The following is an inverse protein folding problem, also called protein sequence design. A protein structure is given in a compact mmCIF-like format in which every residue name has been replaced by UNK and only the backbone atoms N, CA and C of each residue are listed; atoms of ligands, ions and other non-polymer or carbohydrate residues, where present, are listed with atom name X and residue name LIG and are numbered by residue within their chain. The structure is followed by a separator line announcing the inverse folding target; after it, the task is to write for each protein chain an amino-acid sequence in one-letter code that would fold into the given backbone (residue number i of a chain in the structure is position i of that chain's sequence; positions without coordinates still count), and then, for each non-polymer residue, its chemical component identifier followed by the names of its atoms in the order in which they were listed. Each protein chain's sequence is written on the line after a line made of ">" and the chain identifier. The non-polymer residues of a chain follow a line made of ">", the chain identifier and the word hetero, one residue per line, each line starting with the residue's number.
data_IF_216026968175
#
_entry.id   IF_216026968175
#
_cell.length_a   1.000
_cell.length_b   1.000
_cell.length_c   1.000
_cell.angle_alpha   90.00
_cell.angle_beta   90.00
_cell.angle_gamma   90.00
#
_symmetry.space_group_name_H-M   'P 1'
#
loop_
_entity.id
_entity.type
_entity.pdbx_description
1 polymer ?
#
# COMPACT_ATOMS: atom_id res chain seq x y z
N UNK A 1 32.96 26.00 21.23
CA UNK A 1 31.68 25.99 20.71
C UNK A 1 31.02 25.35 19.64
N UNK A 2 30.56 23.78 19.93
CA UNK A 2 30.30 23.56 18.50
C UNK A 2 28.70 22.70 18.56
N UNK A 3 28.19 24.08 18.33
CA UNK A 3 26.31 23.19 17.36
C UNK A 3 26.36 22.58 16.23
N UNK A 4 26.11 21.67 16.91
CA UNK A 4 26.15 20.53 16.13
C UNK A 4 24.29 20.52 15.98
N UNK A 5 24.05 21.21 14.79
CA UNK A 5 22.66 20.88 14.16
C UNK A 5 21.65 19.55 14.03
N UNK A 6 21.34 19.37 15.34
CA UNK A 6 20.57 17.85 15.43
C UNK A 6 19.29 18.31 14.04
N UNK A 7 20.07 17.65 13.08
CA UNK A 7 18.49 17.19 11.83
C UNK A 7 17.65 16.58 12.93
N UNK A 8 16.38 16.92 12.51
CA UNK A 8 15.23 16.04 13.57
C UNK A 8 14.88 14.79 13.25
N UNK A 9 15.43 14.10 14.02
CA UNK A 9 16.08 13.16 13.92
C UNK A 9 14.49 11.92 13.22
N UNK A 10 15.08 11.44 11.74
CA UNK A 10 13.33 11.29 11.03
C UNK A 10 12.95 9.82 11.90
N UNK A 11 12.28 9.61 12.81
CA UNK A 11 11.76 8.83 13.32
C UNK A 11 10.61 7.76 12.21
N UNK A 12 10.85 6.29 12.79
CA UNK A 12 10.33 5.99 12.11
C UNK A 12 8.62 5.32 12.43
N UNK A 13 7.80 5.80 12.24
CA UNK A 13 5.97 6.08 12.12
C UNK A 13 5.82 4.60 12.48
N UNK A 14 4.93 4.49 13.23
CA UNK A 14 4.11 2.45 13.42
C UNK A 14 3.06 2.89 12.28
N UNK A 15 2.90 2.04 11.72
CA UNK A 15 2.28 1.71 10.94
C UNK A 15 0.77 1.59 10.54
N UNK A 16 0.36 1.75 11.84
CA UNK A 16 -0.85 1.68 12.63
C UNK A 16 -1.40 2.68 12.48
N UNK A 17 -0.11 3.90 12.56
CA UNK A 17 -0.78 5.56 12.54
C UNK A 17 -1.85 5.93 11.50
N UNK A 18 -1.94 5.14 10.55
CA UNK A 18 -2.62 5.35 9.50
C UNK A 18 -4.43 4.62 9.70
N UNK A 19 -3.95 3.46 10.37
CA UNK A 19 -5.12 2.62 10.70
C UNK A 19 -6.23 3.31 11.79
N UNK A 20 -5.45 3.55 13.05
CA UNK A 20 -6.01 3.68 14.29
C UNK A 20 -5.08 5.30 15.15
N UNK A 21 -5.35 4.88 15.88
CA UNK A 21 -4.76 6.22 17.04
C UNK A 21 -3.42 5.43 17.91
N UNK A 22 -2.21 4.76 16.98
CA UNK A 22 -0.89 4.36 17.69
C UNK A 22 -0.28 5.31 17.18
N UNK A 23 0.65 6.45 17.67
CA UNK A 23 1.61 7.25 17.60
C UNK A 23 2.80 7.11 17.95
N UNK A 24 3.08 5.65 18.41
CA UNK A 24 4.56 5.05 18.47
C UNK A 24 5.46 5.57 17.21
N UNK A 25 6.88 5.93 17.86
CA UNK A 25 7.98 5.82 16.96
C UNK A 25 8.97 5.61 17.30
N UNK A 26 9.85 4.83 16.42
CA UNK A 26 10.82 4.37 16.28
C UNK A 26 12.45 4.58 16.19
N UNK A 27 13.09 4.93 16.61
CA UNK A 27 14.70 4.92 16.09
C UNK A 27 14.71 4.50 14.32
N UNK A 28 15.48 5.07 13.86
CA UNK A 28 16.04 4.84 12.64
C UNK A 28 16.44 3.15 12.52
N UNK A 29 17.58 2.78 13.62
CA UNK A 29 18.74 1.82 13.74
C UNK A 29 17.40 0.66 14.94
N UNK A 30 16.77 0.68 15.25
CA UNK A 30 15.44 0.44 16.31
C UNK A 30 14.75 -0.40 15.22
N UNK A 31 14.52 -1.61 14.42
CA UNK A 31 13.69 -1.75 13.07
C UNK A 31 12.94 -2.92 13.88
N UNK A 32 14.06 -3.72 14.43
CA UNK A 32 13.40 -5.04 15.70
C UNK A 32 12.38 -4.43 16.32
N UNK A 33 12.67 -3.72 17.18
CA UNK A 33 11.34 -3.28 18.03
C UNK A 33 10.57 -2.62 17.18
N UNK A 34 10.66 -1.62 16.26
CA UNK A 34 9.32 -1.49 15.15
C UNK A 34 8.74 -2.66 14.81
N UNK A 35 9.20 -4.00 14.53
CA UNK A 35 8.54 -4.82 13.61
C UNK A 35 7.87 -5.46 15.01
N UNK A 36 8.18 -6.04 15.41
CA UNK A 36 8.04 -6.55 16.87
C UNK A 36 6.38 -5.96 17.32
N UNK A 37 6.83 -4.53 17.56
CA UNK A 37 5.46 -3.84 18.06
C UNK A 37 4.57 -3.64 17.07
N UNK A 38 4.27 -3.59 15.59
CA UNK A 38 3.41 -4.05 14.96
C UNK A 38 2.90 -5.28 14.92
N UNK A 39 4.38 -6.16 14.74
CA UNK A 39 3.50 -7.89 14.91
C UNK A 39 2.85 -8.19 16.06
N UNK A 40 2.99 -7.65 17.13
CA UNK A 40 2.93 -8.40 18.16
C UNK A 40 1.47 -7.35 19.24
N UNK A 41 1.84 -6.45 18.87
CA UNK A 41 0.47 -5.52 19.32
C UNK A 41 -0.45 -5.27 18.78
N UNK A 42 -0.27 -5.24 17.59
CA UNK A 42 -1.28 -4.42 16.33
C UNK A 42 -1.29 -6.04 15.75
N UNK A 43 -0.74 -6.64 15.26
CA UNK A 43 -1.12 -8.10 14.08
C UNK A 43 -1.62 -9.37 14.77
N UNK A 44 -1.41 -9.04 16.57
CA UNK A 44 -1.70 -10.22 17.31
C UNK A 44 -1.00 -11.40 16.58
N UNK A 45 0.18 -11.57 15.91
CA UNK A 45 1.04 -12.27 15.13
C UNK A 45 0.32 -13.20 13.99
N UNK A 46 -0.63 -12.32 13.56
CA UNK A 46 -1.30 -12.81 12.12
C UNK A 46 -0.77 -11.99 11.09
N UNK A 47 0.00 -12.33 10.66
CA UNK A 47 1.32 -11.73 9.71
C UNK A 47 0.87 -11.91 8.09
N UNK A 48 1.09 -10.62 7.46
CA UNK A 48 0.43 -10.63 5.68
C UNK A 48 1.27 -11.70 5.52
N UNK A 49 0.85 -12.34 4.19
CA UNK A 49 1.52 -13.48 3.49
C UNK A 49 2.01 -12.55 2.49
N UNK A 50 1.39 -11.32 1.97
CA UNK A 50 1.76 -10.50 0.86
C UNK A 50 1.50 -8.81 2.01
N UNK A 51 2.27 -8.22 1.16
CA UNK A 51 2.67 -7.04 1.12
C UNK A 51 3.65 -5.92 0.26
N UNK A 52 3.58 -4.87 0.34
CA UNK A 52 4.07 -3.92 -0.53
C UNK A 52 4.93 -2.82 0.21
N UNK A 53 6.21 -2.31 -0.35
CA UNK A 53 6.71 -0.89 0.03
C UNK A 53 5.97 -0.25 0.04
N UNK A 54 5.83 0.60 1.07
CA UNK A 54 4.87 2.17 0.64
C UNK A 54 5.84 3.17 -0.17
N UNK A 55 6.84 3.00 -0.47
CA UNK A 55 7.57 3.77 -1.65
C UNK A 55 7.93 3.38 -3.11
N UNK A 56 8.21 2.01 -2.70
CA UNK A 56 7.91 1.40 -4.43
C UNK A 56 7.11 0.70 -4.76
N UNK A 57 6.54 1.26 -6.44
CA UNK A 57 5.94 0.65 -7.10
C UNK A 57 5.65 -1.11 -7.10
N UNK A 58 7.12 -1.60 -7.31
CA UNK A 58 7.49 -3.06 -7.37
C UNK A 58 8.00 -4.09 -6.59
N UNK A 59 8.03 -3.74 -5.38
CA UNK A 59 8.57 -4.19 -4.70
C UNK A 59 7.66 -4.64 -3.30
N UNK A 60 7.43 -6.09 -3.69
CA UNK A 60 6.70 -6.77 -3.24
C UNK A 60 7.26 -7.63 -2.70
N UNK A 61 6.63 -8.21 -1.50
CA UNK A 61 7.06 -9.59 0.03
C UNK A 61 5.96 -10.15 -0.25
N UNK A 62 5.90 -11.39 -0.70
CA UNK A 62 5.57 -12.50 -0.47
C UNK A 62 5.90 -13.59 0.22
N UNK A 63 5.14 -14.47 1.23
CA UNK A 63 5.55 -15.10 1.73
C UNK A 63 5.54 -17.01 1.16
N UNK A 64 6.41 -17.52 0.51
CA UNK A 64 5.98 -18.74 -0.32
C UNK A 64 7.43 -19.75 0.35
N UNK A 65 6.65 -20.94 1.02
CA UNK A 65 5.55 -21.45 1.33
C UNK A 65 4.78 -20.31 2.13
N UNK A 66 3.87 -20.14 2.27
CA UNK A 66 2.37 -19.20 3.57
C UNK A 66 2.89 -20.27 4.39
N UNK A 67 3.41 -19.92 5.23
CA UNK A 67 3.83 -20.28 6.95
C UNK A 67 4.36 -19.22 7.94
N UNK A 68 3.80 -19.38 8.95
CA UNK A 68 4.20 -18.44 10.11
C UNK A 68 5.41 -17.71 9.56
N UNK A 69 6.59 -18.53 10.13
CA UNK A 69 7.75 -18.16 10.00
C UNK A 69 8.29 -17.77 8.41
N UNK A 70 7.59 -17.58 7.38
CA UNK A 70 7.82 -17.15 5.94
C UNK A 70 7.30 -15.94 6.13
N UNK A 71 6.18 -16.02 6.54
CA UNK A 71 5.28 -14.46 6.59
C UNK A 71 6.19 -13.47 7.45
N UNK A 72 6.96 -14.22 8.73
CA UNK A 72 7.23 -13.24 9.85
C UNK A 72 8.87 -13.04 9.09
N UNK A 73 9.29 -13.29 7.90
CA UNK A 73 10.69 -13.05 7.59
C UNK A 73 10.39 -12.20 6.27
N UNK A 74 9.55 -12.47 5.92
CA UNK A 74 8.87 -11.32 4.68
C UNK A 74 8.46 -9.84 5.04
N UNK A 75 7.80 -10.11 6.27
CA UNK A 75 6.86 -9.19 6.72
C UNK A 75 8.20 -7.97 7.39
N UNK A 76 9.45 -9.02 8.13
CA UNK A 76 10.21 -7.94 8.57
C UNK A 76 11.65 -7.50 7.16
N UNK A 77 11.66 -8.56 6.37
CA UNK A 77 12.36 -8.07 5.37
C UNK A 77 11.74 -6.30 4.70
N UNK A 78 10.62 -6.57 4.47
CA UNK A 78 9.41 -5.37 4.18
C UNK A 78 9.77 -3.97 4.73
N UNK A 79 9.77 -3.95 6.29
CA UNK A 79 10.01 -3.21 7.68
C UNK A 79 11.63 -2.67 7.25
N UNK A 80 12.74 -3.30 7.27
CA UNK A 80 13.88 -3.13 7.11
C UNK A 80 13.85 -2.45 5.45
N UNK A 81 13.28 -2.74 4.79
CA UNK A 81 12.93 -1.64 3.75
C UNK A 81 12.45 -0.38 3.34
N UNK A 82 11.34 -0.45 4.05
CA UNK A 82 10.73 0.80 4.56
C UNK A 82 12.09 1.84 4.98
N UNK A 83 12.74 1.18 6.07
CA UNK A 83 12.97 2.11 6.69
C UNK A 83 14.13 2.22 6.06
N UNK A 84 14.65 1.60 5.15
CA UNK A 84 16.00 2.36 4.20
C UNK A 84 15.64 3.15 3.63
N UNK A 85 14.44 3.64 3.01
CA UNK A 85 13.68 5.00 2.49
C UNK A 85 13.70 6.19 3.64
N UNK A 86 13.61 5.91 4.86
CA UNK A 86 13.26 6.57 6.01
C UNK A 86 15.02 7.57 5.77
N UNK A 87 15.97 6.55 5.81
CA UNK A 87 17.37 7.05 6.18
C UNK A 87 17.83 7.34 4.87
N UNK A 88 17.16 7.72 3.46
CA UNK A 88 17.29 8.13 2.69
C UNK A 88 16.59 9.24 2.50
N UNK A 89 15.66 9.57 2.93
CA UNK A 89 15.22 11.42 3.32
C UNK A 89 13.57 10.98 2.99
N UNK A 90 13.00 9.66 2.87
CA UNK A 90 11.79 9.83 2.58
C UNK A 90 11.10 10.48 3.85
N UNK A 91 9.79 10.73 3.62
CA UNK A 91 8.81 11.21 4.33
C UNK A 91 7.44 10.59 4.71
N UNK A 92 6.89 10.97 5.44
CA UNK A 92 5.41 10.91 5.81
C UNK A 92 4.59 11.08 4.23
N UNK A 93 4.90 12.63 3.88
CA UNK A 93 4.48 12.67 2.63
C UNK A 93 4.19 11.94 1.22
N UNK A 94 5.58 10.88 1.44
CA UNK A 94 5.66 10.41 0.35
C UNK A 94 5.32 8.77 0.44
N UNK A 95 4.82 8.50 1.46
CA UNK A 95 3.67 7.31 1.66
C UNK A 95 2.40 7.07 1.24
N UNK A 96 2.65 5.37 0.43
CA UNK A 96 1.49 5.46 -0.21
C UNK A 96 0.87 4.10 0.62
N UNK A 97 -0.50 4.06 0.22
CA UNK A 97 -1.28 2.30 0.53
C UNK A 97 -0.75 1.19 -0.01
N UNK A 98 -0.46 0.75 1.15
CA UNK A 98 -0.41 -0.75 0.92
C UNK A 98 -1.83 -1.55 0.64
N UNK A 99 -2.63 -2.12 -0.66
CA UNK A 99 -3.63 -2.27 -0.45
C UNK A 99 -3.68 -4.29 -0.22
N UNK A 100 -2.47 -4.73 -0.37
CA UNK A 100 -2.39 -5.98 -0.02
C UNK A 100 -2.35 -6.29 1.83
N UNK A 101 -1.85 -5.74 2.09
CA UNK A 101 -1.84 -5.35 3.62
C UNK A 101 -3.34 -4.79 3.84
N UNK A 102 -3.52 -3.38 3.45
CA UNK A 102 -4.61 -3.34 3.98
C UNK A 102 -6.14 -4.31 4.14
N UNK A 103 -6.06 -5.28 2.99
CA UNK A 103 -6.88 -6.23 2.68
C UNK A 103 -6.75 -7.77 3.49
N UNK A 104 -5.36 -7.56 4.36
CA UNK A 104 -5.30 -8.68 4.77
C UNK A 104 -5.50 -8.11 6.88
N UNK A 105 -5.21 -6.66 6.70
CA UNK A 105 -6.40 -6.12 8.19
C UNK A 105 -7.33 -6.73 8.03
N UNK A 106 -8.13 -6.44 6.97
CA UNK A 106 -9.57 -6.16 6.90
C UNK A 106 -10.41 -7.57 7.50
N UNK A 107 -9.81 -8.26 6.46
CA UNK A 107 -9.95 -10.30 6.48
C UNK A 107 -9.80 -11.04 7.86
N UNK A 108 -8.70 -10.43 8.70
CA UNK A 108 -8.22 -10.59 10.13
C UNK A 108 -9.20 -10.02 10.81
N UNK A 109 -10.12 -8.94 11.02
CA UNK A 109 -10.70 -8.04 11.73
C UNK A 109 -10.10 -7.33 12.60
N UNK A 110 -8.30 -7.06 11.96
CA UNK A 110 -7.48 -6.13 12.93
C UNK A 110 -7.71 -4.91 13.06
N UNK A 111 -8.99 -4.19 12.04
CA UNK A 111 -9.15 -2.62 11.85
C UNK A 111 -10.43 -2.61 11.68
N UNK A 112 -11.05 -1.50 12.22
CA UNK A 112 -12.68 -1.30 12.16
C UNK A 112 -12.75 -1.27 10.75
N UNK A 113 -14.36 -1.23 10.12
CA UNK A 113 -14.40 -1.19 8.80
C UNK A 113 -14.77 0.41 8.52
N UNK A 114 -14.70 1.45 9.45
CA UNK A 114 -14.75 2.74 9.15
C UNK A 114 -13.20 3.20 9.06
N UNK A 115 -12.15 2.42 9.55
CA UNK A 115 -10.57 2.62 9.13
C UNK A 115 -10.18 2.31 7.84
N UNK A 116 -10.78 0.73 7.57
CA UNK A 116 -11.04 0.27 6.38
C UNK A 116 -11.12 1.25 4.78
N UNK A 117 -12.58 1.81 5.44
CA UNK A 117 -12.97 2.53 3.95
C UNK A 117 -12.04 3.66 4.24
N UNK A 118 -11.65 4.92 5.05
CA UNK A 118 -10.53 6.11 4.89
C UNK A 118 -9.84 5.56 4.03
N UNK A 119 -9.04 4.33 5.22
CA UNK A 119 -7.82 4.00 3.95
C UNK A 119 -7.48 3.49 2.71
N UNK A 120 -9.16 3.00 2.19
CA UNK A 120 -9.14 2.22 0.90
C UNK A 120 -9.60 3.43 -0.67
N UNK A 121 -9.88 4.67 0.89
CA UNK A 121 -10.30 5.50 -0.70
C UNK A 121 -8.64 7.13 -0.46
N UNK A 122 -7.92 6.59 0.12
CA UNK A 122 -6.80 6.98 0.02
C UNK A 122 -6.20 7.15 -1.70
N UNK A 123 -6.21 8.69 -2.47
CA UNK A 123 -5.86 9.02 -3.62
C UNK A 123 -4.75 9.95 -3.61
N UNK A 124 -3.94 9.46 -4.21
CA UNK A 124 -2.63 9.79 -4.55
C UNK A 124 -2.40 11.45 -5.09
N UNK A 125 -3.44 11.54 -6.10
CA UNK A 125 -3.95 12.58 -6.59
C UNK A 125 -5.35 13.50 -6.29
N UNK A 126 -5.55 14.69 -6.19
CA UNK A 126 -6.88 15.34 -5.75
C UNK A 126 -7.83 14.60 -6.54
N UNK A 127 -8.81 14.22 -6.24
CA UNK A 127 -10.20 13.81 -6.83
C UNK A 127 -10.67 14.63 -7.38
N UNK A 128 -11.59 15.01 -8.05
CA UNK A 128 -12.22 15.74 -8.61
C UNK A 128 -13.54 15.97 -8.06
N UNK A 129 -13.61 17.26 -7.67
CA UNK A 129 -15.00 17.31 -6.60
C UNK A 129 -16.70 16.84 -7.00
N UNK A 130 -16.79 16.41 -8.52
CA UNK A 130 -17.86 16.26 -8.67
C UNK A 130 -17.71 14.81 -9.31
N UNK A 131 -17.08 14.18 -8.77
CA UNK A 131 -16.73 12.59 -9.58
C UNK A 131 -16.74 12.97 -11.46
N UNK A 132 -16.21 11.61 -11.92
CA UNK A 132 -16.49 11.32 -13.32
C UNK A 132 -18.00 11.14 -13.34
N UNK A 133 -19.07 12.05 -14.10
CA UNK A 133 -20.00 11.21 -14.43
C UNK A 133 -20.04 10.68 -15.55
N UNK A 134 -19.81 9.53 -15.48
CA UNK A 134 -20.15 8.87 -16.63
C UNK A 134 -21.33 8.50 -16.81
N UNK A 135 -21.50 9.59 -17.81
CA UNK A 135 -22.60 9.59 -18.94
C UNK A 135 -22.76 8.44 -19.20
N UNK A 136 -24.08 7.62 -19.15
CA UNK A 136 -24.02 6.25 -20.27
C UNK A 136 -23.86 7.39 -21.52
N UNK A 137 -23.25 6.76 -22.48
CA UNK A 137 -23.27 6.76 -23.76
C UNK A 137 -24.59 6.25 -24.28
N UNK A 138 -25.65 6.77 -23.78
CA UNK A 138 -26.94 5.86 -25.40
C UNK A 138 -26.38 6.39 -26.92
N UNK A 139 -25.89 6.08 -27.42
CA UNK A 139 -25.83 6.20 -28.74
C UNK A 139 -26.57 5.27 -29.36
N UNK A 140 -27.60 5.44 -29.67
CA UNK A 140 -28.86 4.43 -30.93
C UNK A 140 -27.95 5.51 -31.61
N UNK A 141 -27.26 4.43 -32.83
CA UNK A 141 -27.00 4.94 -34.01
C UNK A 141 -27.63 3.58 -34.68
N UNK A 142 -28.79 3.59 -35.25
CA UNK A 142 -29.25 3.10 -36.42
C UNK A 142 -28.51 2.82 -38.18
N UNK A 143 -28.39 1.70 -38.19
CA UNK A 143 -28.28 1.08 -39.51
C UNK A 143 -27.22 1.77 -40.42
N UNK A 144 -26.57 0.77 -41.12
CA UNK A 144 -26.67 0.19 -42.68
C UNK A 144 -24.98 0.65 -43.26
N UNK A 145 -24.23 -0.42 -42.93
CA UNK A 145 -23.42 -1.20 -44.51
C UNK A 145 -23.22 -2.19 -44.45
N UNK A 146 -23.97 -3.02 -45.46
CA UNK A 146 -23.80 -4.47 -45.47
C UNK A 146 -22.34 -4.26 -46.51
N UNK A 147 -21.06 -4.57 -46.37
CA UNK A 147 -20.16 -4.60 -47.64
C UNK A 147 -19.85 -6.15 -47.71
N UNK A 148 -20.38 -6.42 -49.09
CA UNK A 148 -20.87 -7.76 -49.73
C UNK A 148 -19.01 -8.09 -50.30
N UNK A 149 -17.96 -8.82 -49.69
CA UNK A 149 -16.67 -9.20 -50.05
C UNK A 149 -17.05 -10.03 -51.34
N UNK A 150 -16.60 -9.81 -52.65
CA UNK A 150 -16.78 -10.53 -54.11
C UNK A 150 -15.54 -10.77 -54.15
N UNK A 151 -14.87 -12.34 -53.59
CA UNK A 151 -13.90 -12.92 -53.84
C UNK A 151 -13.57 -12.96 -56.02
N UNK A 152 -12.57 -12.90 -56.32
CA UNK A 152 -12.04 -13.32 -57.74
C UNK A 152 -11.54 -14.11 -57.50
N UNK A 153 -11.61 -15.18 -58.70
CA UNK A 153 -10.64 -16.44 -58.67
C UNK A 153 -9.34 -16.32 -58.75
N UNK A 154 -8.65 -17.44 -58.74
CA UNK A 154 -6.94 -17.34 -59.06
C UNK A 154 -7.09 -17.93 -60.64
N UNK A 155 -6.25 -17.18 -61.17
CA UNK A 155 -6.06 -17.93 -63.14
C UNK A 155 -5.16 -19.41 -62.91
#
# INVERSE_FOLDING_TARGET
>A
SSMTSVSPSQQLPCEFYWYGDCKETFDLHDIDGWVDHVAAYHLNMILPSKSCCWFCDKVVFHAQPVTQQQCRLRFTDRMHHIADHYRRGATLADVRPDFDFLDHLRINDLISGGSFQRARHYHETPQPKNGINSTPLNSRLDRGAVIEVRSRPPR
#
